data_IF_573477019025
#
_entry.id   IF_573477019025
#
_cell.length_a   1.000
_cell.length_b   1.000
_cell.length_c   1.000
_cell.angle_alpha   90.00
_cell.angle_beta   90.00
_cell.angle_gamma   90.00
#
_symmetry.space_group_name_H-M   'P 1'
#
loop_
_entity.id
_entity.type
_entity.pdbx_description
1 polymer ?
#
# COMPACT_ATOMS: atom_id res chain seq x y z
N UNK A 1 -18.71 1.26 10.64
CA UNK A 1 -18.50 1.49 9.48
C UNK A 1 -19.44 1.61 8.20
N UNK A 2 -20.68 1.40 8.12
CA UNK A 2 -21.79 1.92 7.06
C UNK A 2 -21.89 3.32 7.43
N UNK A 3 -22.21 3.96 8.97
CA UNK A 3 -22.59 5.15 9.01
C UNK A 3 -21.40 6.33 9.05
N UNK A 4 -19.61 5.49 8.99
CA UNK A 4 -18.77 6.31 8.83
C UNK A 4 -18.68 6.42 7.08
N UNK A 5 -18.62 5.39 6.12
CA UNK A 5 -19.22 5.44 5.16
C UNK A 5 -19.73 6.29 4.14
N UNK A 6 -21.59 6.16 4.96
CA UNK A 6 -22.44 7.67 4.43
C UNK A 6 -21.52 9.21 5.11
N UNK A 7 -21.22 9.26 6.18
CA UNK A 7 -20.66 10.33 6.36
C UNK A 7 -19.59 10.32 4.95
N UNK A 8 -18.21 9.56 4.83
CA UNK A 8 -17.80 10.16 3.52
C UNK A 8 -18.14 9.79 2.73
N UNK A 9 -19.12 9.25 2.26
CA UNK A 9 -19.79 9.79 1.08
C UNK A 9 -20.56 11.53 1.23
N UNK A 10 -21.05 11.56 2.23
CA UNK A 10 -21.78 12.86 2.07
C UNK A 10 -20.60 14.02 2.25
N UNK A 11 -19.46 13.89 2.98
CA UNK A 11 -18.09 14.58 2.67
C UNK A 11 -17.39 15.31 1.48
N UNK A 12 -18.13 13.77 -0.06
CA UNK A 12 -16.83 13.40 -0.66
C UNK A 12 -15.65 13.50 -0.86
N UNK A 13 -15.34 12.16 -0.28
CA UNK A 13 -13.98 11.67 -0.21
C UNK A 13 -13.52 11.07 -1.47
N UNK A 14 -12.46 11.40 -1.80
CA UNK A 14 -11.89 10.70 -2.85
C UNK A 14 -12.14 9.15 -2.99
N UNK A 15 -10.99 8.61 -1.78
CA UNK A 15 -11.40 7.12 -1.45
C UNK A 15 -11.84 6.77 -0.46
N UNK A 16 -12.10 5.55 -0.16
CA UNK A 16 -12.62 4.42 1.18
C UNK A 16 -11.57 3.91 0.81
N UNK A 17 -10.83 3.61 1.78
CA UNK A 17 -9.81 1.98 2.28
C UNK A 17 -10.36 1.48 2.97
N UNK A 18 -10.80 0.25 2.76
CA UNK A 18 -11.57 -1.18 3.45
C UNK A 18 -10.12 -1.68 4.18
N UNK A 19 -10.57 -2.05 5.45
CA UNK A 19 -9.14 -3.11 6.46
C UNK A 19 -10.18 -4.50 6.44
N UNK A 20 -9.26 -5.20 6.29
CA UNK A 20 -9.28 -6.72 6.92
C UNK A 20 -10.50 -7.81 5.74
N UNK A 21 -10.05 -7.23 4.47
CA UNK A 21 -10.38 -7.70 3.18
C UNK A 21 -9.92 -9.25 3.10
N UNK A 22 -11.17 -9.99 2.94
CA UNK A 22 -10.97 -11.73 2.72
C UNK A 22 -11.49 -12.42 1.49
N UNK A 23 -12.22 -11.23 0.42
CA UNK A 23 -12.68 -11.57 -0.48
C UNK A 23 -13.04 -10.38 -1.53
N UNK A 24 -13.29 -10.67 -2.75
CA UNK A 24 -13.98 -9.52 -3.99
C UNK A 24 -15.17 -9.16 -3.16
N UNK A 25 -16.10 -10.32 -2.62
CA UNK A 25 -17.56 -10.17 -2.76
C UNK A 25 -17.76 -8.45 -1.50
N UNK A 26 -16.86 -8.72 0.02
CA UNK A 26 -16.77 -7.12 0.82
C UNK A 26 -16.72 -6.29 -0.64
N UNK A 27 -15.66 -5.80 -1.02
CA UNK A 27 -15.34 -4.61 -2.16
C UNK A 27 -16.58 -4.26 -2.86
N UNK A 28 -17.28 -5.58 -3.63
CA UNK A 28 -18.36 -5.84 -4.61
C UNK A 28 -19.16 -5.32 -4.00
N UNK A 29 -19.61 -5.43 -2.77
CA UNK A 29 -20.88 -5.00 -1.91
C UNK A 29 -20.84 -3.46 -1.69
N UNK A 30 -19.88 -3.01 -1.18
CA UNK A 30 -19.28 -1.74 -0.59
C UNK A 30 -19.48 -0.88 -2.33
N UNK A 31 -18.61 -1.31 -3.06
CA UNK A 31 -19.23 -0.28 -4.47
C UNK A 31 -20.59 -0.52 -5.24
N UNK A 32 -21.02 -1.44 -4.54
CA UNK A 32 -22.80 -1.19 -4.88
C UNK A 32 -23.26 -0.35 -3.78
N UNK A 33 -23.19 -0.43 -2.58
CA UNK A 33 -23.43 0.35 -1.56
C UNK A 33 -23.27 2.14 -2.06
N UNK A 34 -21.96 2.04 -2.06
CA UNK A 34 -21.74 3.88 -2.71
C UNK A 34 -22.40 4.11 -3.77
N UNK A 35 -22.44 3.78 -4.96
CA UNK A 35 -22.68 3.52 -6.03
C UNK A 35 -24.55 3.92 -6.10
N UNK A 36 -24.90 3.41 -5.25
CA UNK A 36 -26.81 3.50 -4.99
C UNK A 36 -26.81 4.75 -3.98
N UNK A 37 -25.93 5.50 -3.25
CA UNK A 37 -26.04 6.88 -3.17
C UNK A 37 -25.09 8.15 -3.24
N UNK A 38 -24.12 7.77 -3.83
CA UNK A 38 -23.09 9.06 -4.59
C UNK A 38 -24.21 9.29 -5.47
N UNK A 39 -24.34 10.72 -5.73
CA UNK A 39 -24.77 11.36 -6.37
C UNK A 39 -24.67 11.34 -7.69
N UNK A 40 -22.64 12.09 -8.01
CA UNK A 40 -22.28 12.72 -8.96
C UNK A 40 -20.64 12.25 -8.76
N UNK A 41 -20.02 11.62 -7.44
CA UNK A 41 -18.63 11.43 -7.61
C UNK A 41 -18.16 9.77 -7.59
N UNK A 42 -17.67 9.25 -8.65
CA UNK A 42 -16.99 7.66 -8.17
C UNK A 42 -15.89 7.96 -7.26
N UNK A 43 -16.28 7.81 -6.17
CA UNK A 43 -15.66 7.28 -5.00
C UNK A 43 -14.47 5.81 -5.05
N UNK A 44 -13.43 6.01 -5.10
CA UNK A 44 -12.31 4.60 -5.15
C UNK A 44 -12.28 3.98 -4.13
N UNK A 45 -12.60 2.54 -3.90
CA UNK A 45 -12.33 1.68 -2.74
C UNK A 45 -10.91 0.74 -3.32
N UNK A 46 -10.00 1.28 -1.88
CA UNK A 46 -8.64 0.50 -1.93
C UNK A 46 -8.87 -0.63 -0.57
N UNK A 47 -8.37 -1.98 -1.05
CA UNK A 47 -8.32 -3.04 -0.60
C UNK A 47 -7.12 -2.89 0.97
N UNK A 48 -7.17 -2.57 2.13
CA UNK A 48 -6.43 -2.91 3.07
C UNK A 48 -5.67 -4.67 2.46
N UNK A 49 -4.99 -4.88 2.93
CA UNK A 49 -3.98 -6.14 2.89
C UNK A 49 -3.52 -6.04 4.09
N UNK A 50 -3.92 -7.07 5.04
CA UNK A 50 -3.83 -7.08 6.25
C UNK A 50 -3.47 -7.95 7.12
N UNK A 51 -4.25 -9.53 6.44
CA UNK A 51 -3.87 -11.23 6.84
C UNK A 51 -3.70 -11.69 5.59
N UNK A 52 -2.80 -12.87 6.36
CA UNK A 52 -2.90 -14.16 5.85
C UNK A 52 -3.87 -14.60 4.80
N UNK A 53 -5.11 -14.66 4.91
CA UNK A 53 -6.57 -14.93 4.51
C UNK A 53 -6.41 -13.95 3.38
N UNK A 54 -6.19 -12.77 3.28
CA UNK A 54 -6.65 -11.61 2.16
C UNK A 54 -5.48 -11.81 0.94
N UNK A 55 -4.16 -13.01 1.46
CA UNK A 55 -3.45 -13.53 0.51
C UNK A 55 -3.84 -14.49 -0.21
N UNK A 56 -4.38 -15.44 0.16
CA UNK A 56 -5.24 -16.74 -0.20
C UNK A 56 -5.60 -16.09 -2.05
N UNK A 57 -6.66 -14.82 -1.45
CA UNK A 57 -7.75 -14.80 -2.48
C UNK A 57 -7.69 -13.69 -2.97
N UNK A 58 -5.60 -12.88 -2.88
CA UNK A 58 -5.32 -11.70 -3.45
C UNK A 58 -5.51 -11.12 -4.80
N UNK A 59 -5.64 -12.36 -6.03
CA UNK A 59 -5.87 -11.89 -7.08
C UNK A 59 -7.35 -11.86 -7.45
N UNK A 60 -8.46 -12.19 -6.47
CA UNK A 60 -9.64 -11.85 -6.56
C UNK A 60 -10.11 -10.26 -6.10
N UNK A 61 -9.41 -10.14 -5.11
CA UNK A 61 -9.50 -8.62 -4.38
C UNK A 61 -9.25 -7.34 -4.75
N UNK A 62 -7.73 -7.96 -5.72
CA UNK A 62 -7.58 -6.77 -6.64
C UNK A 62 -8.31 -6.55 -7.97
N UNK A 63 -8.54 -7.32 -8.31
CA UNK A 63 -9.32 -7.43 -9.42
C UNK A 63 -10.60 -6.51 -9.03
N UNK A 64 -11.39 -6.45 -7.98
CA UNK A 64 -12.79 -5.91 -7.36
C UNK A 64 -12.37 -4.92 -7.05
N UNK A 65 -11.07 -4.51 -6.86
CA UNK A 65 -10.98 -3.00 -6.21
C UNK A 65 -9.99 -1.97 -6.99
N UNK A 66 -10.52 -0.85 -6.57
CA UNK A 66 -9.73 -0.21 -7.41
C UNK A 66 -8.21 0.89 -7.10
N UNK A 67 -7.98 -0.10 -5.99
CA UNK A 67 -6.25 -0.35 -5.91
C UNK A 67 -6.29 -1.10 -4.37
N UNK A 68 -5.33 -1.29 -4.00
CA UNK A 68 -4.87 -2.29 -2.94
C UNK A 68 -3.63 -1.28 -1.70
N UNK A 69 -4.18 -1.18 -1.01
CA UNK A 69 -3.17 -1.22 0.25
C UNK A 69 -2.30 -1.68 1.04
N UNK A 70 -1.06 -2.14 1.14
CA UNK A 70 -0.70 -3.44 1.59
C UNK A 70 0.06 -2.08 3.46
N UNK A 71 -0.72 -3.44 4.25
CA UNK A 71 -0.37 -2.51 5.25
C UNK A 71 0.81 -3.74 6.09
N UNK A 72 2.12 -2.89 6.34
CA UNK A 72 2.58 -4.20 6.81
C UNK A 72 2.63 -3.85 8.44
N UNK A 73 2.04 -2.99 9.39
CA UNK A 73 1.79 -3.00 10.40
C UNK A 73 1.02 -4.22 11.27
N UNK A 74 -0.14 -4.71 10.56
CA UNK A 74 -1.07 -5.11 10.13
C UNK A 74 -0.51 -6.73 10.09
N UNK A 75 0.09 -6.85 8.81
CA UNK A 75 0.42 -7.86 8.32
C UNK A 75 2.19 -8.58 9.26
N UNK A 76 2.49 -7.91 9.74
CA UNK A 76 3.31 -7.47 10.97
C UNK A 76 3.49 -8.42 12.14
N UNK A 77 2.08 -8.56 12.81
CA UNK A 77 1.85 -10.02 13.78
C UNK A 77 1.30 -10.88 13.03
N UNK A 78 1.69 -11.37 12.16
CA UNK A 78 1.56 -12.90 11.65
C UNK A 78 2.63 -12.91 10.57
N UNK A 79 3.47 -12.54 9.99
CA UNK A 79 4.53 -12.11 9.51
C UNK A 79 5.75 -11.33 10.00
N UNK A 80 6.95 -11.63 9.77
CA UNK A 80 8.26 -10.54 10.60
C UNK A 80 8.51 -9.65 9.77
N UNK A 81 7.03 -8.33 9.92
CA UNK A 81 7.57 -7.55 8.56
C UNK A 81 7.67 -6.28 9.30
N UNK A 82 8.75 -5.47 8.93
CA UNK A 82 9.44 -3.96 9.58
C UNK A 82 8.10 -3.05 8.67
N UNK A 83 8.29 -1.41 9.92
CA UNK A 83 7.59 -0.50 9.32
C UNK A 83 8.16 -0.02 9.19
N UNK A 84 7.70 1.23 8.08
CA UNK A 84 8.24 2.34 6.94
C UNK A 84 9.63 3.56 8.42
N UNK A 85 8.88 4.31 9.19
CA UNK A 85 9.31 5.04 9.98
C UNK A 85 8.77 5.09 11.35
N UNK A 86 8.07 4.12 11.72
CA UNK A 86 7.68 3.88 13.35
C UNK A 86 8.46 4.41 14.13
N UNK A 87 9.88 4.93 14.01
CA UNK A 87 10.41 5.20 15.38
C UNK A 87 10.91 6.64 15.54
N UNK A 88 10.59 7.00 14.12
CA UNK A 88 10.27 8.61 14.09
C UNK A 88 9.05 9.16 14.67
N UNK A 89 8.28 8.65 15.26
CA UNK A 89 6.95 8.82 16.23
C UNK A 89 8.20 9.52 17.72
N UNK A 90 9.08 8.99 18.02
CA UNK A 90 9.52 9.22 19.20
C UNK A 90 10.94 10.05 18.83
N UNK A 91 11.71 9.70 17.45
CA UNK A 91 13.09 9.95 17.62
C UNK A 91 13.26 10.85 16.46
N UNK A 92 14.03 11.50 16.44
CA UNK A 92 14.28 12.66 14.95
C UNK A 92 15.35 12.27 14.06
N UNK A 93 15.55 11.00 14.12
CA UNK A 93 16.01 10.22 13.37
C UNK A 93 15.86 8.89 13.18
N UNK A 94 15.52 8.16 11.33
CA UNK A 94 15.46 6.75 11.84
C UNK A 94 16.52 5.93 11.51
N UNK A 95 16.02 4.74 12.36
CA UNK A 95 16.75 3.57 11.97
C UNK A 95 17.30 3.16 10.24
N UNK A 96 18.12 2.48 10.52
CA UNK A 96 18.74 1.72 9.28
C UNK A 96 17.97 1.08 8.33
N UNK A 97 17.27 0.02 8.94
CA UNK A 97 16.23 -0.97 8.82
C UNK A 97 14.87 0.04 8.13
N UNK A 98 14.91 0.78 8.48
CA UNK A 98 13.37 2.03 8.11
C UNK A 98 13.66 2.31 6.66
N UNK A 99 15.08 2.97 6.42
CA UNK A 99 15.22 3.50 5.47
C UNK A 99 15.57 2.22 4.47
N UNK A 100 16.24 1.03 4.51
CA UNK A 100 16.13 -0.02 3.80
C UNK A 100 14.79 -0.45 3.30
N UNK A 101 13.40 -0.62 4.28
CA UNK A 101 12.33 -0.76 4.33
C UNK A 101 12.00 0.46 3.04
N UNK A 102 11.74 1.74 3.02
CA UNK A 102 11.11 2.74 2.62
C UNK A 102 12.08 2.30 0.78
N UNK A 103 13.13 2.19 1.03
CA UNK A 103 14.03 1.80 -0.18
C UNK A 103 13.77 0.73 -0.84
N UNK A 104 13.28 -0.07 -0.34
CA UNK A 104 12.72 -1.16 -1.03
C UNK A 104 11.23 -1.22 -1.28
N UNK A 105 10.12 -0.38 -0.81
CA UNK A 105 9.20 -0.11 -1.32
C UNK A 105 9.24 0.74 -2.40
N UNK A 106 10.13 1.51 -2.62
CA UNK A 106 9.88 2.56 -4.06
C UNK A 106 11.02 1.57 -5.30
N UNK A 107 11.55 0.93 -4.37
CA UNK A 107 11.82 0.04 -5.79
C UNK A 107 11.53 -1.29 -6.27
N UNK A 108 10.06 -1.51 -5.25
CA UNK A 108 8.84 -2.03 -5.74
C UNK A 108 7.86 -1.73 -6.48
N UNK A 109 8.03 -0.54 -6.81
CA UNK A 109 6.91 0.42 -7.47
C UNK A 109 6.12 0.64 -6.84
N UNK A 110 5.71 0.80 -5.18
CA UNK A 110 4.65 0.93 -4.61
C UNK A 110 4.24 3.00 -5.75
N UNK A 111 3.06 2.94 -5.78
CA UNK A 111 2.66 4.41 -6.47
C UNK A 111 2.25 5.62 -5.59
N UNK A 112 2.44 5.04 -4.43
CA UNK A 112 2.61 6.28 -3.10
C UNK A 112 2.98 5.16 -1.96
N UNK A 113 3.70 5.75 -0.71
CA UNK A 113 4.33 5.53 0.51
C UNK A 113 2.95 6.79 1.13
N UNK A 114 2.43 6.04 2.77
CA UNK A 114 2.08 6.24 3.54
C UNK A 114 2.51 6.68 4.58
N UNK A 115 2.56 7.35 5.98
CA UNK A 115 3.23 8.20 6.98
C UNK A 115 1.59 7.51 7.83
N UNK A 116 1.56 6.41 9.19
CA UNK A 116 1.06 6.66 10.15
C UNK A 116 0.47 7.07 11.28
N UNK A 117 1.16 6.71 12.50
CA UNK A 117 1.77 7.09 13.49
C UNK A 117 2.26 8.34 13.67
N UNK A 118 3.19 8.74 12.69
CA UNK A 118 4.65 9.13 12.54
C UNK A 118 4.00 10.78 12.18
N UNK A 119 2.82 10.51 11.40
CA UNK A 119 2.26 11.89 11.26
C UNK A 119 0.85 12.50 11.85
N UNK A 120 0.58 11.47 12.55
CA UNK A 120 -0.98 11.40 13.41
C UNK A 120 -0.70 12.12 14.52
N UNK A 121 0.50 11.52 15.29
CA UNK A 121 0.70 11.52 16.55
C UNK A 121 2.15 11.49 17.00
N UNK A 122 3.39 11.47 16.19
CA UNK A 122 4.79 11.59 15.98
C UNK A 122 5.15 12.95 16.53
N UNK A 123 6.61 12.95 17.19
CA UNK A 123 6.71 13.91 17.67
C UNK A 123 7.71 15.26 16.41
N UNK A 124 7.82 14.08 15.32
CA UNK A 124 8.82 14.47 14.13
C UNK A 124 7.82 14.69 13.17
N UNK A 125 6.62 14.95 12.68
CA UNK A 125 5.98 14.99 11.45
C UNK A 125 6.45 15.56 10.22
N UNK A 126 7.02 16.34 10.28
CA UNK A 126 7.65 17.19 9.23
C UNK A 126 8.90 16.25 8.50
N UNK A 127 9.54 15.89 9.93
CA UNK A 127 11.00 15.44 9.93
C UNK A 127 10.55 13.98 8.99
N UNK A 128 9.63 13.20 9.56
CA UNK A 128 8.93 12.11 9.13
C UNK A 128 8.88 12.06 7.16
N UNK A 129 8.16 12.99 7.00
CA UNK A 129 7.66 13.50 5.58
C UNK A 129 9.53 13.95 4.50
N UNK A 130 9.86 14.57 5.56
CA UNK A 130 10.99 15.19 4.90
C UNK A 130 12.25 14.01 4.44
N UNK A 131 12.28 12.74 5.52
CA UNK A 131 12.92 11.67 5.26
C UNK A 131 12.11 10.96 4.41
N UNK A 132 11.12 10.08 4.31
CA UNK A 132 10.38 9.92 2.92
C UNK A 132 10.72 10.37 1.48
N UNK A 133 10.06 11.48 2.22
CA UNK A 133 10.66 12.07 0.48
C UNK A 133 12.21 12.23 -0.23
N UNK A 134 12.83 12.29 0.88
CA UNK A 134 14.42 12.44 0.66
C UNK A 134 15.07 10.85 0.32
N UNK A 135 14.21 9.63 0.84
CA UNK A 135 15.36 8.38 0.44
C UNK A 135 14.06 8.13 -0.78
N UNK A 136 13.13 8.30 -0.93
CA UNK A 136 12.26 8.05 -2.49
C UNK A 136 12.84 8.62 -3.51
N UNK A 137 13.18 9.63 -3.50
CA UNK A 137 13.74 10.48 -4.60
C UNK A 137 15.27 10.16 -4.76
N UNK A 138 16.04 9.76 -3.96
CA UNK A 138 17.20 9.13 -4.00
C UNK A 138 17.11 8.02 -4.63
N UNK A 139 15.92 6.75 -4.53
CA UNK A 139 16.13 5.60 -5.24
C UNK A 139 15.76 6.07 -6.32
N UNK A 140 14.68 6.93 -6.70
CA UNK A 140 14.34 6.57 -7.87
C UNK A 140 14.79 7.56 -9.28
N UNK A 141 16.10 8.47 -8.45
CA UNK A 141 17.21 9.19 -9.19
C UNK A 141 18.35 7.78 -9.53
N UNK A 142 18.82 6.77 -8.86
CA UNK A 142 19.63 6.16 -9.11
C UNK A 142 18.79 4.83 -10.10
N UNK A 143 17.79 4.59 -9.44
CA UNK A 143 17.23 3.57 -10.55
C UNK A 143 17.27 4.36 -12.07
N UNK A 144 16.72 5.53 -12.36
CA UNK A 144 16.88 6.28 -13.67
C UNK A 144 18.28 6.25 -14.41
N UNK A 145 19.41 6.89 -13.50
CA UNK A 145 20.62 6.78 -13.78
C UNK A 145 21.19 5.09 -14.21
N UNK A 146 20.98 4.02 -13.36
CA UNK A 146 21.80 2.38 -13.50
C UNK A 146 20.70 1.95 -14.55
N UNK A 147 19.24 2.27 -14.89
CA UNK A 147 18.71 1.02 -15.81
C UNK A 147 18.90 1.88 -17.56
N UNK A 148 19.54 2.62 -17.88
CA UNK A 148 20.00 3.40 -18.95
C UNK A 148 20.63 2.32 -19.92
N UNK A 149 20.49 1.10 -19.53
CA UNK A 149 21.35 -0.50 -20.36
C UNK A 149 20.39 -1.50 -20.29
N UNK A 150 19.44 -1.69 -19.49
CA UNK A 150 18.19 -2.87 -19.61
C UNK A 150 17.18 -2.82 -19.84
N UNK A 151 16.42 -3.70 -21.07
CA UNK A 151 15.47 -4.05 -21.08
C UNK A 151 14.59 -5.22 -20.39
N UNK A 152 13.84 -4.57 -19.36
CA UNK A 152 12.69 -5.00 -18.98
C UNK A 152 12.11 -6.76 -19.29
N UNK A 153 12.58 -7.07 -19.10
CA UNK A 153 11.85 -8.58 -19.41
C UNK A 153 11.19 -9.18 -17.61
N UNK A 154 10.07 -8.99 -17.43
CA UNK A 154 9.43 -9.28 -16.22
C UNK A 154 9.29 -10.91 -15.73
N UNK A 155 10.15 -11.64 -15.14
CA UNK A 155 9.83 -12.94 -14.46
C UNK A 155 8.65 -13.12 -14.20
N UNK A 156 8.50 -14.42 -14.95
CA UNK A 156 7.36 -15.09 -14.55
C UNK A 156 6.88 -15.92 -13.23
N UNK A 157 5.63 -15.84 -12.89
CA UNK A 157 5.68 -16.38 -11.38
C UNK A 157 5.39 -18.17 -11.42
N UNK A 158 6.62 -18.18 -10.92
CA UNK A 158 6.87 -19.54 -10.58
C UNK A 158 7.20 -20.34 -9.28
N UNK A 159 6.23 -20.79 -8.84
CA UNK A 159 6.16 -21.25 -7.27
C UNK A 159 7.51 -22.06 -6.82
N UNK A 160 7.42 -20.57 -5.75
CA UNK A 160 8.32 -21.09 -4.10
C UNK A 160 8.20 -20.00 -3.79
N UNK A 161 7.32 -20.49 -2.80
CA UNK A 161 7.20 -18.82 -1.21
C UNK A 161 8.78 -19.40 -0.86
N UNK A 162 9.68 -18.88 -0.82
CA UNK A 162 10.61 -18.42 -0.06
C UNK A 162 11.26 -16.94 -0.38
N UNK A 163 11.72 -16.25 0.94
CA UNK A 163 12.39 -15.28 1.67
C UNK A 163 11.58 -13.69 1.87
N UNK A 164 10.74 -13.35 1.11
CA UNK A 164 9.94 -12.37 1.79
C UNK A 164 8.16 -12.47 1.70
N UNK A 165 7.07 -12.78 2.11
CA UNK A 165 6.15 -12.68 2.24
C UNK A 165 5.26 -11.07 1.32
N UNK A 166 6.51 -10.13 1.73
CA UNK A 166 5.61 -8.98 1.66
C UNK A 166 6.41 -8.26 -0.11
N UNK A 167 7.80 -9.25 -0.28
CA UNK A 167 8.17 -8.66 -1.49
C UNK A 167 7.10 -9.09 -2.43
N UNK A 168 6.83 -10.33 -2.27
CA UNK A 168 5.58 -11.49 -2.86
C UNK A 168 4.36 -10.73 -2.84
N UNK A 169 3.99 -10.14 -2.24
CA UNK A 169 2.65 -9.07 -2.44
C UNK A 169 2.90 -8.23 -2.88
N UNK A 170 3.99 -7.16 -2.84
CA UNK A 170 4.22 -6.23 -3.73
C UNK A 170 4.28 -6.51 -5.05
N UNK A 171 4.84 -7.15 -5.44
CA UNK A 171 4.96 -7.20 -6.60
C UNK A 171 4.19 -8.22 -7.60
N UNK A 172 3.45 -9.09 -6.38
CA UNK A 172 2.38 -9.47 -7.09
C UNK A 172 1.56 -8.16 -7.26
N UNK A 173 1.09 -7.40 -6.44
CA UNK A 173 0.03 -6.29 -6.75
C UNK A 173 0.64 -5.45 -7.49
N UNK A 174 1.83 -5.29 -7.74
CA UNK A 174 2.42 -4.10 -8.26
C UNK A 174 2.05 -4.91 -10.40
N UNK A 175 2.68 -6.28 -10.76
CA UNK A 175 2.41 -6.61 -11.55
C UNK A 175 0.54 -6.56 -11.95
N UNK A 176 -0.40 -7.05 -11.11
CA UNK A 176 -1.77 -6.98 -11.49
C UNK A 176 -1.98 -5.33 -11.59
N UNK A 177 -1.34 -4.36 -11.31
CA UNK A 177 -2.01 -2.78 -10.99
C UNK A 177 -0.83 -2.30 -11.89
N UNK A 178 -0.56 -3.13 -13.50
CA UNK A 178 -0.19 -2.44 -14.72
C UNK A 178 -1.66 -2.37 -15.30
N UNK A 179 -2.71 -2.98 -15.16
CA UNK A 179 -3.97 -2.51 -15.49
C UNK A 179 -5.27 -1.18 -14.95
N UNK A 180 -4.28 -0.34 -13.49
CA UNK A 180 -5.29 0.82 -13.10
C UNK A 180 -5.70 0.73 -11.83
N UNK A 181 -4.17 -0.23 -11.11
CA UNK A 181 -4.48 -0.10 -9.56
C UNK A 181 -3.59 0.61 -8.93
N UNK A 182 -4.61 1.12 -7.59
CA UNK A 182 -3.25 2.61 -6.82
C UNK A 182 -2.87 1.21 -6.10
N UNK A 183 -1.07 1.35 -5.64
CA UNK A 183 -0.60 0.35 -4.81
C UNK A 183 -0.13 1.28 -4.08
N UNK A 184 -0.47 1.53 -2.52
CA UNK A 184 -0.51 2.39 -1.58
C UNK A 184 0.56 1.61 -0.43
N UNK A 185 1.75 1.82 -0.22
CA UNK A 185 2.23 0.88 1.12
C UNK A 185 2.11 1.49 2.41
N UNK A 186 2.11 1.38 3.34
CA UNK A 186 1.64 1.65 4.77
C UNK A 186 2.80 1.27 5.78
#
# INVERSE_FOLDING_TARGET
>A
DWLDIDFGIAEGVDFIAVSFVKSAEVINHLKSYIKARSRDGDIAVLAKIESIDSLKNLEEIIQASDGAMVARGDLGAQIPLEQLLESMIEYPTPTRAEVADVSEAVRQRADALMLSGESAMGQFPDKALTVLRSVSLRIEKWWREEKQHEVMDLPDIASSFSDSISEEICNSAAKMGEKSSLLLLV
#
